data_IF_155200353845
#
_entry.id   IF_155200353845
#
_cell.length_a   1.000
_cell.length_b   1.000
_cell.length_c   1.000
_cell.angle_alpha   90.00
_cell.angle_beta   90.00
_cell.angle_gamma   90.00
#
_symmetry.space_group_name_H-M   'P 1'
#
loop_
_entity.id
_entity.type
_entity.pdbx_description
1 polymer ?
#
# COMPACT_ATOMS: atom_id res chain seq x y z
N UNK A 1 15.73 26.72 8.43
CA UNK A 1 14.77 27.08 7.38
C UNK A 1 14.32 25.85 6.95
N UNK A 2 13.00 25.31 7.94
CA UNK A 2 12.72 23.89 7.34
C UNK A 2 11.49 23.84 5.60
N UNK A 3 12.49 23.08 4.78
CA UNK A 3 11.55 22.93 3.69
C UNK A 3 10.59 22.55 3.85
N UNK A 4 9.46 23.00 3.05
CA UNK A 4 8.18 22.17 2.95
C UNK A 4 8.16 20.70 2.41
N UNK A 5 7.92 19.73 2.76
CA UNK A 5 7.54 18.67 2.17
C UNK A 5 7.18 18.45 0.51
N UNK A 6 7.76 18.06 -0.11
CA UNK A 6 7.10 17.62 -1.42
C UNK A 6 6.36 17.19 -1.70
N UNK A 7 5.47 17.12 -2.64
CA UNK A 7 3.87 16.59 -2.87
C UNK A 7 4.43 16.20 -4.24
N UNK A 8 2.85 15.41 -5.05
CA UNK A 8 3.15 15.06 -6.43
C UNK A 8 1.71 14.28 -5.98
N UNK A 9 0.78 15.50 -6.90
CA UNK A 9 -0.83 15.37 -6.41
C UNK A 9 -1.25 14.89 -4.81
N UNK A 10 -0.43 16.27 -4.42
CA UNK A 10 -0.98 15.73 -2.55
C UNK A 10 -0.25 14.61 -2.07
N UNK A 11 0.43 13.67 -2.71
CA UNK A 11 1.18 12.72 -1.89
C UNK A 11 2.46 13.13 -1.51
N UNK A 12 3.03 12.50 -0.33
CA UNK A 12 4.40 13.43 -0.09
C UNK A 12 5.13 12.35 -0.51
N UNK A 13 6.39 12.73 -1.16
CA UNK A 13 7.08 12.31 -1.85
C UNK A 13 8.06 11.38 -0.65
N UNK A 14 8.28 10.08 -0.59
CA UNK A 14 9.20 9.49 0.81
C UNK A 14 10.73 9.53 0.18
N UNK A 15 11.27 9.80 1.76
CA UNK A 15 12.56 10.19 1.70
C UNK A 15 13.39 9.66 0.84
N UNK A 16 14.74 9.93 0.40
CA UNK A 16 15.84 8.90 -0.07
C UNK A 16 16.15 8.00 0.59
N UNK A 17 16.31 7.83 1.68
CA UNK A 17 16.62 6.62 2.41
C UNK A 17 15.19 5.26 2.83
N UNK A 18 14.29 5.98 2.78
CA UNK A 18 12.69 5.00 2.28
C UNK A 18 12.99 4.18 0.88
N UNK A 19 13.00 5.28 -0.02
CA UNK A 19 13.12 5.09 -1.45
C UNK A 19 13.95 3.90 -1.36
N UNK A 20 15.31 4.24 -0.90
CA UNK A 20 16.54 3.12 -0.80
C UNK A 20 16.36 2.04 -0.20
N UNK A 21 15.51 2.03 0.61
CA UNK A 21 15.52 0.72 1.33
C UNK A 21 14.76 -0.37 0.59
N UNK A 22 14.21 0.74 -0.08
CA UNK A 22 12.96 -0.14 -1.28
C UNK A 22 13.35 -1.04 -2.58
N UNK A 23 14.59 0.26 -2.79
CA UNK A 23 15.14 0.03 -4.06
C UNK A 23 14.81 0.80 -5.16
N UNK A 24 13.91 1.55 -4.92
CA UNK A 24 13.49 2.68 -6.15
C UNK A 24 14.12 3.84 -6.21
N UNK A 25 13.74 4.14 -6.95
CA UNK A 25 13.68 5.44 -7.59
C UNK A 25 12.98 6.33 -7.24
N UNK A 26 12.70 7.86 -7.30
CA UNK A 26 11.43 8.51 -7.07
C UNK A 26 10.87 8.48 -8.01
N UNK A 27 11.22 8.18 -9.52
CA UNK A 27 10.83 8.16 -10.64
C UNK A 27 9.83 6.96 -10.63
N UNK A 28 10.18 6.09 -10.56
CA UNK A 28 9.53 4.16 -9.71
C UNK A 28 8.60 4.32 -9.44
N UNK A 29 8.52 5.35 -7.98
CA UNK A 29 7.33 5.71 -7.14
C UNK A 29 6.34 6.27 -7.42
N UNK A 30 6.86 7.24 -8.16
CA UNK A 30 5.97 8.01 -9.05
C UNK A 30 4.87 7.58 -9.98
N UNK A 31 5.56 6.83 -11.05
CA UNK A 31 5.23 5.92 -12.06
C UNK A 31 4.17 5.03 -11.45
N UNK A 32 4.43 4.47 -10.35
CA UNK A 32 3.39 3.36 -9.00
C UNK A 32 1.73 4.02 -8.96
N UNK A 33 2.50 5.69 -8.40
CA UNK A 33 1.33 6.27 -7.98
C UNK A 33 0.33 6.65 -9.14
N UNK A 34 0.84 7.08 -9.97
CA UNK A 34 0.38 7.60 -11.53
C UNK A 34 -0.61 6.04 -11.84
N UNK A 35 -0.14 5.01 -11.43
CA UNK A 35 -0.85 3.88 -12.10
C UNK A 35 -2.14 3.54 -11.07
N UNK A 36 -1.85 4.11 -10.12
CA UNK A 36 -3.19 3.81 -9.08
C UNK A 36 -4.22 5.23 -8.75
N UNK A 37 -3.22 6.20 -10.02
CA UNK A 37 -4.66 7.36 -10.21
C UNK A 37 -4.48 8.29 -8.62
N UNK A 38 -3.13 8.21 -8.36
CA UNK A 38 -2.44 9.31 -7.07
C UNK A 38 -3.91 8.21 -5.42
N UNK A 39 -4.10 7.80 -5.72
CA UNK A 39 -4.68 6.98 -4.35
C UNK A 39 -4.11 5.36 -3.87
N UNK A 40 -4.78 5.52 -3.09
CA UNK A 40 -4.34 3.88 -2.68
C UNK A 40 -4.58 2.57 -3.33
N UNK A 41 -3.88 1.91 -3.42
CA UNK A 41 -4.11 1.00 -4.41
C UNK A 41 -4.96 0.18 -3.82
N UNK A 42 -5.50 -0.38 -2.89
CA UNK A 42 -6.19 -1.07 -2.10
C UNK A 42 -7.77 -0.60 -2.28
N UNK A 43 -7.80 0.49 -1.00
CA UNK A 43 -9.11 1.23 -0.81
C UNK A 43 -9.74 2.29 -2.40
N UNK A 44 -8.91 2.80 -2.87
CA UNK A 44 -8.99 3.68 -3.82
C UNK A 44 -9.53 4.97 -3.30
N UNK A 45 -9.14 5.37 -2.14
CA UNK A 45 -9.11 6.77 -1.95
C UNK A 45 -7.72 7.61 -1.34
N UNK A 46 -7.74 8.61 -1.56
CA UNK A 46 -6.97 9.88 -1.06
C UNK A 46 -6.46 9.83 0.23
N UNK A 47 -5.63 9.25 0.84
CA UNK A 47 -5.12 9.18 2.01
C UNK A 47 -5.04 10.37 2.65
N UNK A 48 -5.59 10.58 4.16
CA UNK A 48 -6.44 12.10 4.68
C UNK A 48 -4.87 12.45 5.35
N UNK A 49 -4.01 11.42 5.44
CA UNK A 49 -2.93 12.24 5.79
C UNK A 49 -1.78 12.82 4.61
N UNK A 50 -2.42 12.54 3.45
CA UNK A 50 -1.31 12.71 1.94
C UNK A 50 -0.39 11.87 2.10
N UNK A 51 -0.84 10.76 2.83
CA UNK A 51 1.15 9.62 2.47
C UNK A 51 0.57 8.42 2.36
N UNK A 52 1.14 8.24 1.21
CA UNK A 52 1.07 6.18 0.56
C UNK A 52 2.03 5.84 1.20
N UNK A 53 1.93 4.29 1.61
CA UNK A 53 3.01 3.85 2.35
C UNK A 53 3.50 2.64 1.07
N UNK A 54 4.71 1.75 0.97
CA UNK A 54 5.16 1.52 -0.14
C UNK A 54 5.09 0.25 0.97
N UNK A 55 4.01 -0.55 0.13
CA UNK A 55 3.85 -2.21 0.44
C UNK A 55 4.63 -3.02 -0.83
N UNK A 56 5.03 -4.35 0.28
CA UNK A 56 6.08 -5.26 -0.54
C UNK A 56 5.59 -6.57 0.13
N UNK A 57 5.75 -7.71 -0.73
CA UNK A 57 5.97 -8.94 -0.56
C UNK A 57 6.48 -9.19 0.65
N UNK A 58 5.82 -9.53 1.80
CA UNK A 58 6.78 -10.35 3.04
C UNK A 58 7.65 -11.90 2.81
N UNK A 59 8.96 -11.63 2.70
CA UNK A 59 9.72 -12.34 2.40
C UNK A 59 10.05 -13.35 3.17
N UNK A 60 10.68 -14.15 3.70
CA UNK A 60 11.97 -14.23 5.11
C UNK A 60 13.55 -13.56 4.03
N UNK A 61 14.06 -13.37 5.01
CA UNK A 61 15.59 -12.47 4.48
C UNK A 61 15.54 -11.37 4.09
N UNK A 62 13.81 -10.65 3.61
CA UNK A 62 14.00 -9.65 2.78
C UNK A 62 15.17 -8.33 3.36
N UNK A 63 15.20 -8.40 4.43
CA UNK A 63 16.36 -7.44 5.18
C UNK A 63 17.48 -7.56 4.77
N UNK A 64 18.08 -9.00 4.46
CA UNK A 64 19.82 -9.15 3.96
C UNK A 64 19.27 -9.20 2.43
N UNK A 65 18.99 -9.05 1.81
CA UNK A 65 18.07 -9.07 -0.02
C UNK A 65 19.40 -7.65 -0.03
N UNK A 66 19.46 -7.93 -1.68
CA UNK A 66 20.35 -6.26 -2.09
C UNK A 66 19.12 -5.44 -2.60
N UNK A 67 19.38 -4.37 -3.01
CA UNK A 67 18.57 -3.27 -3.05
C UNK A 67 17.39 -4.22 -4.51
N UNK A 68 18.50 -4.41 -5.42
CA UNK A 68 17.71 -4.70 -6.41
C UNK A 68 16.88 -6.01 -6.43
N UNK A 69 17.28 -6.81 -5.69
CA UNK A 69 15.96 -7.59 -5.16
C UNK A 69 15.08 -7.44 -4.36
N UNK A 70 14.94 -6.45 -3.28
CA UNK A 70 13.93 -5.71 -2.73
C UNK A 70 13.51 -4.97 -3.83
N UNK A 71 13.53 -4.69 -4.68
CA UNK A 71 13.06 -4.29 -5.38
C UNK A 71 11.31 -4.55 -5.89
N UNK A 72 11.72 -5.78 -6.43
CA UNK A 72 10.75 -7.10 -7.26
C UNK A 72 9.65 -7.49 -6.21
N UNK A 73 10.06 -7.11 -4.98
CA UNK A 73 8.88 -7.77 -3.84
C UNK A 73 8.21 -6.78 -3.29
N UNK A 74 8.35 -5.23 -4.27
CA UNK A 74 7.49 -3.56 -4.04
C UNK A 74 5.77 -4.10 -4.74
N UNK A 75 4.51 -4.11 -4.16
CA UNK A 75 3.27 -4.40 -4.70
C UNK A 75 2.23 -3.15 -5.15
N UNK A 76 3.03 -1.92 -4.05
CA UNK A 76 2.51 -0.86 -4.83
C UNK A 76 2.09 -0.24 -3.47
N UNK A 77 1.55 0.97 -3.93
CA UNK A 77 1.41 1.90 -2.72
C UNK A 77 0.01 1.69 -2.21
N UNK A 78 -0.10 2.00 -0.63
CA UNK A 78 -1.14 2.08 0.29
C UNK A 78 -1.30 2.75 1.14
N UNK A 79 -2.48 3.00 1.67
CA UNK A 79 -2.40 4.09 3.16
C UNK A 79 -2.40 2.87 3.77
N UNK A 80 -2.07 3.80 5.26
CA UNK A 80 -2.01 3.23 6.42
C UNK A 80 -2.52 1.86 6.91
N UNK A 81 -4.17 2.04 7.07
CA UNK A 81 -5.02 1.59 7.46
C UNK A 81 -4.74 0.07 6.56
N UNK A 82 -4.33 0.41 5.04
CA UNK A 82 -4.89 -1.08 3.86
C UNK A 82 -3.58 -1.46 4.59
N UNK A 83 -2.54 -0.88 4.52
CA UNK A 83 -0.78 -1.20 4.97
C UNK A 83 -0.33 -1.90 5.78
N UNK A 84 -1.19 -1.87 6.82
CA UNK A 84 -1.28 -1.93 8.21
C UNK A 84 -2.25 -3.13 8.55
N UNK A 85 -3.48 -3.11 7.50
CA UNK A 85 -4.70 -4.18 8.97
C UNK A 85 -5.02 -5.20 7.71
N UNK A 86 -4.79 -4.63 6.35
CA UNK A 86 -5.43 -5.77 5.12
C UNK A 86 -4.34 -6.48 4.87
N UNK A 87 -3.01 -5.68 4.46
CA UNK A 87 -2.19 -6.15 3.71
C UNK A 87 -0.90 -6.31 4.72
N UNK A 88 -1.47 -7.60 5.38
CA UNK A 88 -0.42 -8.17 6.88
C UNK A 88 0.42 -9.07 6.50
N UNK A 89 1.59 -9.54 6.66
CA UNK A 89 2.48 -10.42 6.32
C UNK A 89 1.31 -12.08 6.13
N UNK A 90 0.41 -12.18 6.85
CA UNK A 90 -0.77 -13.48 6.74
C UNK A 90 -1.47 -13.64 5.42
N UNK A 91 -2.17 -12.47 5.22
CA UNK A 91 -3.10 -12.12 4.23
C UNK A 91 -2.44 -13.14 3.10
N UNK A 92 -3.71 -13.75 2.52
CA UNK A 92 -3.70 -14.34 0.85
C UNK A 92 -4.82 -13.92 0.11
N UNK A 93 -4.96 -14.18 -0.96
CA UNK A 93 -6.17 -13.67 -2.09
C UNK A 93 -7.20 -14.33 -1.65
N UNK A 94 -7.27 -15.78 -1.06
CA UNK A 94 -8.24 -16.70 -0.57
C UNK A 94 -8.81 -16.19 0.21
N UNK A 95 -7.82 -15.52 0.90
CA UNK A 95 -8.77 -15.43 2.57
C UNK A 95 -9.16 -13.92 2.76
N UNK A 96 -8.80 -13.08 1.71
CA UNK A 96 -9.70 -11.74 1.56
C UNK A 96 -11.01 -12.02 0.95
N UNK A 97 -11.13 -12.97 0.12
CA UNK A 97 -12.06 -13.70 -0.67
C UNK A 97 -12.96 -14.43 0.28
N UNK A 98 -12.80 -14.97 1.36
CA UNK A 98 -13.61 -15.43 1.98
C UNK A 98 -13.72 -14.55 3.47
N UNK A 99 -13.40 -13.24 4.13
CA UNK A 99 -13.62 -12.68 4.43
C UNK A 99 -14.56 -11.90 3.88
N UNK A 100 -14.82 -11.37 2.70
CA UNK A 100 -15.50 -10.34 1.55
C UNK A 100 -16.92 -11.04 2.11
N UNK A 101 -16.71 -12.85 1.59
CA UNK A 101 -18.00 -13.73 1.70
C UNK A 101 -18.65 -13.59 2.86
N UNK A 102 -18.07 -14.03 3.75
CA UNK A 102 -18.60 -13.78 5.12
C UNK A 102 -19.15 -12.67 5.47
N UNK A 103 -18.97 -11.32 5.69
CA UNK A 103 -19.44 -9.83 5.68
C UNK A 103 -20.57 -9.60 4.65
N UNK A 104 -20.36 -10.24 3.80
CA UNK A 104 -21.35 -9.93 3.03
C UNK A 104 -22.71 -10.89 2.98
N UNK A 105 -22.52 -11.79 3.41
CA UNK A 105 -23.75 -12.66 3.90
C UNK A 105 -24.24 -12.68 5.25
N UNK A 106 -23.77 -11.69 5.86
CA UNK A 106 -23.95 -10.90 7.30
C UNK A 106 -25.24 -9.63 6.72
N UNK A 107 -24.49 -8.59 6.22
CA UNK A 107 -25.29 -7.65 5.47
C UNK A 107 -26.52 -8.37 4.66
N UNK A 108 -26.67 -9.93 3.93
CA UNK A 108 -27.57 -9.83 3.19
C UNK A 108 -28.70 -10.55 4.15
N UNK A 109 -28.37 -11.02 5.72
CA UNK A 109 -29.58 -11.52 6.60
C UNK A 109 -29.86 -10.35 7.13
N UNK A 110 -29.42 -9.23 7.47
CA UNK A 110 -29.63 -7.87 8.22
C UNK A 110 -30.63 -7.32 7.46
N UNK A 111 -30.29 -7.52 5.92
CA UNK A 111 -31.37 -6.56 4.97
C UNK A 111 -32.67 -7.10 4.98
N UNK A 112 -32.69 -8.39 5.44
CA UNK A 112 -33.45 -9.55 4.62
C UNK A 112 -34.77 -9.60 6.25
N UNK A 113 -34.09 -8.93 7.98
CA UNK A 113 -34.73 -8.54 8.84
C UNK A 113 -35.42 -7.03 8.95
N UNK A 114 -35.28 -6.51 7.90
CA UNK A 114 -36.23 -4.84 8.18
C UNK A 114 -36.99 -5.14 7.07
#
# INVERSE_FOLDING_TARGET
VTEEPRTVHGILVPSKSTLDRYGMTEMEWQDILEQQDWVCGVCCKVPPSGRLFIDHEHVRGWRKKSKEARRKYVRGLACYVCNRFVLNYRVYPQLLRAAAAYLEAYIARRMKEE
#
